data_IF_622489280877
#
_entry.id   IF_622489280877
#
_cell.length_a   1.000
_cell.length_b   1.000
_cell.length_c   1.000
_cell.angle_alpha   90.00
_cell.angle_beta   90.00
_cell.angle_gamma   90.00
#
_symmetry.space_group_name_H-M   'P 1'
#
loop_
_entity.id
_entity.type
_entity.pdbx_description
1 polymer ?
#
# COMPACT_ATOMS: atom_id res chain seq x y z
N UNK A 1 -18.23 -5.05 -42.12
CA UNK A 1 -17.59 -4.92 -41.57
C UNK A 1 -18.19 -4.18 -40.39
N UNK A 2 -18.71 -4.41 -39.24
CA UNK A 2 -19.05 -4.00 -37.86
C UNK A 2 -17.91 -3.56 -37.51
N UNK A 3 -17.83 -1.91 -37.06
CA UNK A 3 -16.72 -1.34 -35.92
C UNK A 3 -16.77 -2.46 -34.82
N UNK A 4 -15.74 -2.69 -34.65
CA UNK A 4 -15.50 -3.69 -33.44
C UNK A 4 -15.11 -2.22 -32.20
N UNK A 5 -16.49 -2.05 -31.59
CA UNK A 5 -16.48 -0.80 -30.23
C UNK A 5 -15.52 -2.16 -29.48
N UNK A 6 -14.10 -1.34 -29.50
CA UNK A 6 -13.34 -1.50 -28.40
C UNK A 6 -13.56 -0.71 -27.30
N UNK A 7 -14.00 -0.84 -26.27
CA UNK A 7 -14.32 -0.39 -24.96
C UNK A 7 -12.95 -0.31 -24.05
N UNK A 8 -12.53 1.02 -24.37
CA UNK A 8 -11.36 1.51 -23.20
C UNK A 8 -11.37 1.24 -21.89
N UNK A 9 -11.12 -0.03 -21.64
CA UNK A 9 -10.96 -0.72 -20.28
C UNK A 9 -10.20 0.51 -19.31
N UNK A 10 -11.12 1.42 -19.26
CA UNK A 10 -10.23 1.95 -17.49
C UNK A 10 -9.53 1.08 -16.62
N UNK A 11 -8.55 2.02 -15.94
CA UNK A 11 -7.90 0.98 -14.98
C UNK A 11 -8.49 0.09 -13.98
N UNK A 12 -9.01 -0.76 -13.58
CA UNK A 12 -10.08 -1.47 -12.52
C UNK A 12 -9.31 -1.82 -11.40
N UNK A 13 -9.80 -0.52 -10.00
CA UNK A 13 -9.39 -0.38 -8.39
C UNK A 13 -10.55 -1.45 -8.25
N UNK A 14 -9.95 -2.13 -7.19
CA UNK A 14 -11.11 -2.54 -6.18
C UNK A 14 -11.84 -1.34 -5.21
N UNK A 15 -13.37 -2.10 -5.63
CA UNK A 15 -14.00 -0.50 -5.05
C UNK A 15 -14.23 -0.67 -3.72
N UNK A 16 -14.45 0.29 -2.84
CA UNK A 16 -14.30 0.58 -0.94
C UNK A 16 -15.52 -0.17 -1.15
N UNK A 17 -15.82 -0.66 0.45
CA UNK A 17 -16.58 -1.40 0.96
C UNK A 17 -16.45 -1.09 2.71
N UNK A 18 -17.64 -1.28 3.22
CA UNK A 18 -17.81 -1.04 4.71
C UNK A 18 -17.21 -2.24 5.55
N UNK A 19 -16.45 -2.06 6.41
CA UNK A 19 -15.53 -2.80 6.67
C UNK A 19 -14.09 -3.34 6.06
N UNK A 20 -14.14 -2.99 4.80
CA UNK A 20 -12.60 -3.10 4.85
C UNK A 20 -11.52 -2.44 5.36
N UNK A 21 -10.24 -2.93 5.64
CA UNK A 21 -9.51 -2.86 6.26
C UNK A 21 -8.38 -1.64 5.25
N UNK A 22 -8.07 -0.36 5.92
CA UNK A 22 -7.40 -0.09 4.67
C UNK A 22 -6.07 0.94 5.63
N UNK A 23 -4.91 1.09 4.92
CA UNK A 23 -4.21 1.89 5.33
C UNK A 23 -3.67 3.26 4.49
N UNK A 24 -3.32 4.01 5.22
CA UNK A 24 -3.48 5.60 4.90
C UNK A 24 -1.55 5.92 4.12
N UNK A 25 -1.82 6.19 3.13
CA UNK A 25 -0.81 6.30 1.47
C UNK A 25 0.10 7.74 1.69
N UNK A 26 -0.32 8.77 2.64
CA UNK A 26 0.28 9.66 2.64
C UNK A 26 0.15 10.71 4.44
N UNK A 27 0.69 11.42 4.19
CA UNK A 27 0.43 11.92 5.76
C UNK A 27 -0.59 12.83 6.03
N UNK A 28 -1.62 13.32 7.08
CA UNK A 28 -2.52 13.53 7.22
C UNK A 28 -2.47 14.58 8.08
N UNK A 29 -2.54 15.84 8.29
CA UNK A 29 -2.37 16.49 8.99
C UNK A 29 -3.99 17.73 9.33
N UNK A 30 -4.81 17.85 10.10
CA UNK A 30 -5.50 18.28 10.07
C UNK A 30 -5.56 18.77 11.85
N UNK A 31 -5.26 19.90 12.39
CA UNK A 31 -5.12 20.44 13.59
C UNK A 31 -4.12 19.57 14.34
N UNK A 32 -4.79 19.29 15.38
CA UNK A 32 -4.68 17.74 16.30
C UNK A 32 -4.52 16.37 16.18
N UNK A 33 -5.10 16.06 14.56
CA UNK A 33 -5.43 15.28 13.87
C UNK A 33 -4.54 14.50 13.24
N UNK A 34 -3.29 13.51 13.55
CA UNK A 34 -2.01 14.05 12.31
C UNK A 34 -2.29 11.85 12.65
N UNK A 35 -2.52 11.78 10.92
CA UNK A 35 -2.08 10.20 10.36
C UNK A 35 -0.72 10.09 9.68
N UNK A 36 -0.17 9.29 9.59
CA UNK A 36 1.16 8.92 9.15
C UNK A 36 1.09 7.84 7.89
N UNK A 37 1.43 8.10 7.01
CA UNK A 37 1.72 7.19 6.63
C UNK A 37 1.83 5.53 6.50
N UNK A 38 0.79 4.61 6.19
CA UNK A 38 0.79 3.29 7.20
C UNK A 38 0.12 2.99 8.04
N UNK A 39 -0.64 4.31 8.82
CA UNK A 39 -1.97 3.86 9.91
C UNK A 39 -2.88 3.09 9.12
N UNK A 40 -3.04 2.41 10.13
CA UNK A 40 -4.54 1.49 9.54
C UNK A 40 -5.70 1.51 10.20
N UNK A 41 -6.74 1.95 9.37
CA UNK A 41 -7.86 1.80 9.71
C UNK A 41 -9.52 1.05 9.31
N UNK A 42 -10.40 1.00 9.75
CA UNK A 42 -11.59 0.11 8.95
C UNK A 42 -12.73 1.02 8.63
N UNK A 43 -13.12 0.89 7.41
CA UNK A 43 -14.08 1.69 6.66
C UNK A 43 -15.44 1.52 7.76
N UNK A 44 -16.37 2.67 8.01
CA UNK A 44 -17.19 2.36 8.74
C UNK A 44 -18.24 3.54 7.70
N UNK A 45 -18.36 3.82 7.55
CA UNK A 45 -19.12 4.60 5.84
C UNK A 45 -18.54 5.38 5.01
N UNK A 46 -19.43 4.60 4.31
CA UNK A 46 -19.25 5.39 2.23
C UNK A 46 -20.51 6.16 2.18
N UNK A 47 -20.18 7.22 1.56
CA UNK A 47 -21.31 8.01 0.62
C UNK A 47 -21.21 7.26 -0.78
N UNK A 48 -20.04 7.45 -1.55
CA UNK A 48 -19.55 7.16 -2.48
C UNK A 48 -18.28 6.17 -2.51
N UNK A 49 -17.48 6.12 -3.86
CA UNK A 49 -16.45 6.00 -3.87
C UNK A 49 -15.13 6.77 -4.16
N UNK A 50 -15.33 8.13 -4.15
CA UNK A 50 -14.56 8.99 -4.27
C UNK A 50 -14.18 9.23 -2.46
N UNK A 51 -14.85 9.22 -1.44
CA UNK A 51 -14.31 9.43 -0.45
C UNK A 51 -14.38 8.21 1.09
N UNK A 52 -13.92 7.78 2.05
CA UNK A 52 -14.23 7.06 2.62
C UNK A 52 -14.17 7.51 4.25
N UNK A 53 -15.43 7.70 5.42
CA UNK A 53 -15.11 7.37 6.50
C UNK A 53 -14.49 6.15 7.30
N UNK A 54 -13.11 6.48 7.83
CA UNK A 54 -12.29 5.49 8.40
C UNK A 54 -12.21 5.60 9.82
N UNK A 55 -12.39 4.88 10.54
CA UNK A 55 -12.11 4.42 12.15
C UNK A 55 -10.73 4.32 12.04
N UNK A 56 -10.18 4.85 13.06
CA UNK A 56 -8.75 4.43 13.62
C UNK A 56 -8.78 4.54 15.47
N UNK A 57 -8.09 3.46 15.72
CA UNK A 57 -8.31 3.06 16.89
C UNK A 57 -7.36 3.32 17.80
N UNK A 58 -5.94 4.16 17.26
CA UNK A 58 -4.53 4.79 18.02
C UNK A 58 -4.71 5.83 18.59
N UNK A 59 -5.85 6.91 17.88
CA UNK A 59 -6.50 8.01 18.62
C UNK A 59 -7.10 7.92 20.28
N UNK A 60 -6.69 8.56 20.82
CA UNK A 60 -7.26 8.02 22.30
C UNK A 60 -6.67 6.84 23.36
N UNK A 61 -5.83 6.27 22.47
CA UNK A 61 -5.13 5.11 23.40
C UNK A 61 -4.12 5.55 24.42
N UNK A 62 -3.47 7.01 24.41
CA UNK A 62 -2.08 7.12 25.41
C UNK A 62 -3.00 8.72 26.21
N UNK A 63 -2.45 9.02 27.24
CA UNK A 63 -2.69 9.95 28.53
C UNK A 63 -2.45 10.77 27.58
N UNK A 64 -0.93 10.83 26.82
CA UNK A 64 -0.34 11.77 26.70
C UNK A 64 -0.81 12.58 24.57
N UNK A 65 -1.94 11.60 24.21
CA UNK A 65 -2.81 12.40 23.01
C UNK A 65 -3.29 13.20 23.10
N UNK A 66 -2.52 14.23 22.55
CA UNK A 66 -3.07 15.62 22.54
C UNK A 66 -4.55 15.98 22.39
N UNK A 67 -5.68 14.91 21.67
CA UNK A 67 -6.75 14.71 21.55
C UNK A 67 -7.40 14.73 22.99
N UNK A 68 -7.15 13.46 23.93
CA UNK A 68 -7.31 12.79 25.06
C UNK A 68 -7.28 14.78 25.97
N UNK A 69 -6.47 14.99 25.94
CA UNK A 69 -5.65 16.24 26.80
C UNK A 69 -7.09 17.83 26.45
N UNK A 70 -7.51 17.90 25.09
CA UNK A 70 -8.56 18.59 24.69
C UNK A 70 -9.69 18.40 25.01
N UNK A 71 -10.45 16.86 24.65
CA UNK A 71 -11.30 16.93 25.14
C UNK A 71 -11.64 16.09 26.81
N UNK A 72 -10.79 16.01 27.64
CA UNK A 72 -10.35 16.10 28.83
C UNK A 72 -11.04 14.62 29.02
N UNK A 73 -10.86 13.41 28.68
CA UNK A 73 -11.44 12.29 28.93
C UNK A 73 -10.34 11.90 29.69
N UNK A 74 -9.90 12.03 30.50
CA UNK A 74 -9.14 11.48 31.81
C UNK A 74 -9.37 10.41 32.83
N UNK A 75 -8.90 9.09 32.67
CA UNK A 75 -9.06 8.28 33.32
C UNK A 75 -9.11 8.29 35.13
N UNK A 76 -9.21 9.43 35.38
CA UNK A 76 -8.43 9.63 37.04
C UNK A 76 -9.93 10.29 37.42
N UNK A 77 -10.85 10.50 36.61
CA UNK A 77 -12.22 10.83 37.23
C UNK A 77 -13.55 10.57 36.59
N UNK A 78 -14.10 9.03 35.66
CA UNK A 78 -14.61 8.27 34.86
C UNK A 78 -15.52 9.26 35.12
N UNK A 79 -16.06 10.17 34.73
CA UNK A 79 -17.57 10.93 35.01
C UNK A 79 -18.28 11.07 33.34
N UNK A 80 -16.92 11.16 32.43
CA UNK A 80 -17.96 11.48 30.95
C UNK A 80 -17.16 9.98 30.43
N UNK A 81 -17.18 9.18 30.24
CA UNK A 81 -16.57 8.47 29.41
C UNK A 81 -15.04 8.61 28.68
N UNK A 82 -15.13 7.51 27.96
CA UNK A 82 -13.86 7.20 27.04
C UNK A 82 -13.54 7.14 25.93
N UNK A 83 -12.45 8.16 25.36
CA UNK A 83 -12.82 8.01 23.37
C UNK A 83 -11.48 6.65 23.14
N UNK A 84 -12.93 5.77 22.33
CA UNK A 84 -12.38 4.68 21.66
C UNK A 84 -12.29 5.18 20.21
N UNK A 85 -11.03 5.40 19.64
CA UNK A 85 -10.93 5.81 18.69
C UNK A 85 -11.18 7.16 17.71
N UNK A 86 -11.19 7.20 16.64
CA UNK A 86 -11.81 8.36 15.95
C UNK A 86 -12.14 8.06 14.50
N UNK A 87 -13.14 8.76 13.71
CA UNK A 87 -13.89 8.85 12.45
C UNK A 87 -13.69 9.63 11.32
N UNK A 88 -12.50 9.74 10.62
CA UNK A 88 -12.03 10.74 9.70
C UNK A 88 -12.36 10.38 8.35
N UNK A 89 -13.14 11.25 7.98
CA UNK A 89 -13.27 11.10 6.20
C UNK A 89 -12.08 11.73 5.34
N UNK A 90 -11.66 10.30 4.63
CA UNK A 90 -10.47 10.90 3.61
C UNK A 90 -10.90 10.79 2.47
N UNK A 91 -10.08 10.82 1.61
CA UNK A 91 -10.17 10.48 -0.41
C UNK A 91 -9.50 9.97 -0.57
N UNK A 92 -10.06 9.06 -1.22
CA UNK A 92 -10.03 7.55 -1.86
C UNK A 92 -8.35 7.55 -2.32
N UNK A 93 -8.03 8.92 -2.92
CA UNK A 93 -6.27 8.89 -3.12
C UNK A 93 -5.52 8.57 -1.83
N UNK A 94 -5.96 8.43 -0.76
CA UNK A 94 -5.25 8.66 0.53
C UNK A 94 -5.13 6.90 1.14
N UNK A 95 -6.06 6.51 0.14
CA UNK A 95 -6.12 4.83 0.98
C UNK A 95 -5.77 4.26 0.53
N UNK A 96 -5.07 2.96 0.98
CA UNK A 96 -5.17 1.49 -0.05
C UNK A 96 -5.67 0.39 0.80
N UNK A 97 -6.44 -0.23 0.14
CA UNK A 97 -7.38 -0.91 0.98
C UNK A 97 -6.45 -2.37 1.05
N UNK A 98 -6.18 -3.29 2.71
CA UNK A 98 -5.47 -4.10 2.82
C UNK A 98 -6.10 -5.54 1.98
N UNK A 99 -5.06 -5.76 1.13
CA UNK A 99 -4.99 -7.49 0.41
C UNK A 99 -5.24 -8.64 1.50
N UNK A 100 -5.99 -8.70 1.36
CA UNK A 100 -6.48 -10.45 1.84
C UNK A 100 -6.41 -11.68 1.65
N UNK A 101 -5.70 -12.46 1.46
CA UNK A 101 -5.69 -13.88 1.04
C UNK A 101 -7.06 -14.37 0.67
N UNK A 102 -7.74 -14.70 2.03
CA UNK A 102 -9.38 -14.98 1.77
C UNK A 102 -10.30 -14.11 0.90
N UNK A 103 -9.77 -13.54 0.81
CA UNK A 103 -10.58 -11.97 -0.17
C UNK A 103 -9.67 -11.75 -1.60
N UNK A 104 -9.00 -12.98 -2.26
CA UNK A 104 -8.47 -12.85 -3.47
C UNK A 104 -8.99 -12.84 -4.64
N UNK A 105 -10.74 -13.30 -4.42
CA UNK A 105 -11.02 -13.09 -5.43
C UNK A 105 -12.14 -11.84 -6.24
N UNK A 106 -11.90 -10.65 -5.00
CA UNK A 106 -12.24 -9.12 -5.69
C UNK A 106 -10.77 -8.13 -6.01
N UNK A 107 -9.64 -9.07 -5.92
CA UNK A 107 -8.55 -8.15 -6.54
C UNK A 107 -8.12 -8.70 -8.06
N UNK A 108 -8.55 -10.11 -8.37
CA UNK A 108 -8.38 -10.83 -9.72
C UNK A 108 -8.42 -9.85 -11.08
N UNK A 109 -9.19 -8.79 -11.08
CA UNK A 109 -9.78 -7.81 -11.70
C UNK A 109 -9.00 -6.82 -11.70
N UNK A 110 -7.85 -6.14 -10.93
CA UNK A 110 -7.65 -4.98 -10.30
C UNK A 110 -6.28 -4.65 -11.53
N UNK A 111 -6.13 -3.74 -12.20
CA UNK A 111 -5.29 -3.18 -13.26
C UNK A 111 -4.90 -1.88 -12.96
N UNK A 112 -3.92 -2.08 -13.26
CA UNK A 112 -2.33 -1.09 -12.52
C UNK A 112 -1.61 -0.05 -14.06
N UNK A 113 -1.61 1.49 -14.03
CA UNK A 113 -0.83 1.66 -15.60
C UNK A 113 0.47 1.54 -15.42
N UNK A 114 1.34 1.53 -16.06
CA UNK A 114 2.76 0.67 -16.53
C UNK A 114 3.49 2.00 -15.76
N UNK A 115 2.95 3.36 -16.01
CA UNK A 115 3.50 4.36 -15.13
C UNK A 115 3.59 4.59 -14.39
N UNK A 116 2.42 3.52 -13.22
CA UNK A 116 2.61 4.21 -11.97
C UNK A 116 3.41 2.72 -11.34
N UNK A 117 3.00 1.67 -11.97
CA UNK A 117 4.31 0.87 -11.41
C UNK A 117 5.12 0.78 -11.66
N UNK A 118 6.20 1.26 -12.27
CA UNK A 118 7.13 2.53 -12.93
C UNK A 118 7.56 2.95 -11.57
N UNK A 119 6.90 3.18 -10.63
CA UNK A 119 7.61 3.86 -9.45
C UNK A 119 7.55 3.22 -8.54
N UNK A 120 7.17 1.74 -8.43
CA UNK A 120 7.07 1.13 -7.45
C UNK A 120 8.81 0.41 -7.65
N UNK A 121 9.24 0.04 -6.51
CA UNK A 121 10.78 -0.64 -6.84
C UNK A 121 10.61 -2.37 -6.72
N UNK A 122 11.87 -2.18 -7.81
CA UNK A 122 11.98 -3.77 -8.20
C UNK A 122 10.89 -4.07 -9.79
N UNK A 123 9.85 -3.04 -9.59
CA UNK A 123 9.26 -3.34 -10.79
C UNK A 123 10.03 -2.94 -11.83
N UNK A 124 9.89 -3.85 -12.84
CA UNK A 124 10.33 -3.67 -14.48
C UNK A 124 9.67 -3.89 -15.39
N UNK A 125 9.54 -3.57 -16.69
CA UNK A 125 8.43 -3.31 -17.64
C UNK A 125 8.95 -5.12 -18.26
N UNK A 126 8.06 -5.81 -18.32
CA UNK A 126 7.82 -6.90 -18.92
C UNK A 126 7.02 -7.15 -19.82
N UNK A 127 7.36 -7.04 -21.11
CA UNK A 127 6.62 -7.86 -22.06
C UNK A 127 5.73 -8.28 -22.21
N UNK A 128 6.09 -9.58 -21.48
CA UNK A 128 5.22 -11.27 -21.44
C UNK A 128 4.06 -11.02 -20.48
N UNK A 129 3.57 -9.85 -19.59
CA UNK A 129 2.58 -10.07 -18.75
C UNK A 129 2.15 -8.63 -19.13
N UNK A 130 2.39 -7.63 -20.21
CA UNK A 130 1.79 -6.22 -20.85
C UNK A 130 0.15 -6.76 -21.21
N UNK A 131 -0.73 -6.41 -20.43
CA UNK A 131 -1.79 -6.15 -21.07
C UNK A 131 -1.98 -5.70 -22.31
N UNK A 132 -2.45 -6.25 -23.44
CA UNK A 132 -2.47 -4.99 -24.57
C UNK A 132 -3.39 -3.95 -23.93
N UNK A 133 -2.66 -2.40 -24.78
CA UNK A 133 -2.74 -1.81 -25.08
C UNK A 133 -4.44 -0.89 -24.86
N UNK A 134 -5.32 -0.39 -24.42
CA UNK A 134 -6.70 -0.02 -25.20
C UNK A 134 -7.05 1.81 -25.06
N UNK A 135 -6.04 2.20 -24.91
CA UNK A 135 -5.63 3.46 -25.33
C UNK A 135 -4.42 3.86 -25.14
N UNK A 136 -4.34 5.71 -26.13
CA UNK A 136 -2.92 5.82 -26.37
C UNK A 136 -3.25 7.21 -25.49
N UNK A 137 -1.65 7.91 -25.12
CA UNK A 137 -1.71 9.23 -24.62
C UNK A 137 -0.40 10.03 -25.83
N UNK A 138 -0.72 11.16 -25.61
CA UNK A 138 0.08 12.62 -25.69
C UNK A 138 1.50 11.87 -25.22
N UNK A 139 3.01 12.11 -25.34
CA UNK A 139 4.41 11.95 -24.88
C UNK A 139 4.86 13.27 -24.67
N UNK A 140 5.53 14.01 -24.25
CA UNK A 140 6.46 14.86 -24.21
C UNK A 140 6.51 15.39 -25.29
N UNK A 141 6.77 15.08 -26.34
CA UNK A 141 7.45 15.29 -27.68
C UNK A 141 5.83 15.17 -28.65
N UNK A 142 4.77 15.19 -28.07
CA UNK A 142 3.19 15.07 -28.47
C UNK A 142 3.03 14.32 -29.83
N UNK A 143 3.81 12.97 -29.12
CA UNK A 143 3.43 12.03 -30.03
C UNK A 143 2.37 11.05 -29.64
N UNK A 144 1.95 10.27 -30.16
CA UNK A 144 0.32 9.34 -29.83
C UNK A 144 1.54 8.38 -29.53
N UNK A 145 1.77 7.78 -28.14
CA UNK A 145 2.34 6.24 -27.42
C UNK A 145 1.19 5.47 -26.82
N UNK A 146 1.09 4.11 -27.27
CA UNK A 146 0.38 3.14 -26.26
C UNK A 146 0.48 2.94 -24.83
N UNK A 147 -0.31 2.96 -23.76
CA UNK A 147 -0.73 2.95 -22.40
C UNK A 147 -0.87 1.69 -22.16
N UNK A 148 0.06 0.86 -21.91
CA UNK A 148 -0.13 -0.33 -21.10
C UNK A 148 -0.21 -0.54 -19.36
N UNK A 149 -0.79 -1.66 -19.27
CA UNK A 149 -1.15 -1.96 -17.64
C UNK A 149 -1.03 -3.15 -17.30
N UNK A 150 -0.84 -3.58 -16.28
CA UNK A 150 -0.53 -4.93 -15.62
C UNK A 150 -1.70 -5.42 -14.58
N UNK A 151 -1.57 -6.60 -14.64
CA UNK A 151 -2.35 -7.08 -13.40
C UNK A 151 -1.98 -7.04 -12.31
N UNK A 152 -2.79 -6.82 -11.02
CA UNK A 152 -1.57 -6.47 -9.51
C UNK A 152 -0.94 -7.71 -9.69
N UNK A 153 -1.46 -8.75 -9.69
CA UNK A 153 -0.66 -10.28 -9.35
C UNK A 153 0.55 -10.21 -10.10
N UNK A 154 0.73 -9.73 -10.98
CA UNK A 154 2.27 -9.84 -11.46
C UNK A 154 2.89 -8.60 -11.46
N UNK A 155 2.23 -7.88 -11.05
CA UNK A 155 2.78 -6.74 -10.39
C UNK A 155 3.76 -7.21 -8.79
N UNK A 156 2.95 -7.60 -7.91
CA UNK A 156 3.39 -8.60 -6.82
C UNK A 156 3.97 -9.56 -6.80
N UNK A 157 3.84 -10.72 -7.85
CA UNK A 157 5.26 -11.56 -8.17
C UNK A 157 6.53 -10.77 -8.70
N UNK A 158 6.32 -10.08 -9.25
CA UNK A 158 7.75 -9.44 -10.01
C UNK A 158 8.31 -8.51 -8.37
N UNK A 159 7.77 -8.05 -8.03
CA UNK A 159 8.06 -7.13 -6.80
C UNK A 159 8.74 -8.47 -5.82
N UNK A 160 8.02 -9.23 -5.36
CA UNK A 160 8.09 -10.53 -4.41
C UNK A 160 9.20 -11.09 -4.61
N UNK A 161 9.59 -11.48 -6.28
CA UNK A 161 10.81 -12.38 -6.46
C UNK A 161 12.44 -11.13 -6.25
N UNK A 162 11.81 -9.70 -6.73
CA UNK A 162 13.06 -8.91 -6.91
C UNK A 162 13.74 -8.62 -5.11
N UNK A 163 12.31 -8.21 -3.96
CA UNK A 163 12.56 -7.79 -3.01
C UNK A 163 13.29 -8.58 -2.52
N UNK A 164 12.62 -10.30 -2.74
CA UNK A 164 13.71 -11.79 -2.13
C UNK A 164 15.21 -11.99 -2.64
N UNK A 165 15.37 -11.22 -4.31
CA UNK A 165 16.78 -11.54 -4.38
C UNK A 165 17.38 -10.51 -3.69
N UNK A 166 16.93 -9.14 -3.72
CA UNK A 166 17.25 -8.34 -3.13
C UNK A 166 17.95 -8.76 -1.27
N UNK A 167 17.33 -9.24 -1.18
CA UNK A 167 17.46 -9.95 0.40
C UNK A 167 18.49 -11.04 0.44
N UNK A 168 18.71 -11.76 -0.52
CA UNK A 168 19.46 -12.87 -0.20
C UNK A 168 20.88 -11.65 -0.40
N UNK A 169 21.06 -10.57 -1.81
CA UNK A 169 22.45 -10.07 -1.16
C UNK A 169 22.68 -9.38 -0.32
N UNK A 170 21.84 -9.05 0.59
CA UNK A 170 21.85 -8.26 1.79
C UNK A 170 22.71 -9.48 2.91
N UNK A 171 21.75 -10.65 3.03
CA UNK A 171 22.24 -11.73 3.65
C UNK A 171 23.91 -11.87 3.49
N UNK A 172 24.11 -12.32 2.41
CA UNK A 172 25.76 -12.21 1.31
C UNK A 172 26.64 -11.08 2.23
N UNK A 173 26.55 -10.15 1.67
CA UNK A 173 26.94 -9.01 2.48
C UNK A 173 27.24 -9.03 3.76
N UNK A 174 26.54 -9.37 4.91
CA UNK A 174 26.52 -9.23 6.13
C UNK A 174 27.25 -10.74 6.68
N UNK A 175 26.86 -11.91 5.86
CA UNK A 175 27.63 -12.81 6.24
C UNK A 175 29.66 -12.94 6.02
N UNK A 176 29.28 -12.57 4.74
CA UNK A 176 31.03 -11.86 4.40
C UNK A 176 32.04 -10.94 5.28
N UNK A 177 31.07 -10.13 5.86
CA UNK A 177 31.52 -8.77 6.81
C UNK A 177 31.66 -9.89 8.08
N UNK A 178 30.95 -10.51 8.81
CA UNK A 178 31.16 -11.14 10.11
C UNK A 178 31.79 -12.45 9.63
N UNK A 179 32.25 -13.30 8.84
CA UNK A 179 32.76 -14.04 8.66
C UNK A 179 31.92 -15.68 9.34
N UNK A 180 31.04 -15.51 9.02
CA UNK A 180 30.57 -16.73 9.29
C UNK A 180 29.60 -17.44 8.29
N UNK A 181 29.36 -18.44 8.45
CA UNK A 181 28.98 -19.90 7.69
C UNK A 181 27.34 -19.10 6.96
N UNK A 182 27.22 -19.55 5.82
CA UNK A 182 25.56 -18.92 5.44
C UNK A 182 24.48 -19.91 5.71
N UNK A 183 24.58 -19.95 7.10
CA UNK A 183 23.05 -20.92 7.76
C UNK A 183 22.15 -19.98 8.25
N UNK A 184 21.18 -19.49 7.30
CA UNK A 184 19.70 -19.48 7.37
C UNK A 184 19.72 -18.37 8.00
N UNK A 185 18.63 -17.42 8.02
CA UNK A 185 18.14 -16.08 8.45
C UNK A 185 18.67 -15.55 9.93
N UNK A 186 18.65 -16.49 10.65
CA UNK A 186 18.24 -16.69 12.40
C UNK A 186 19.73 -15.36 12.76
N UNK A 187 20.33 -15.27 11.71
CA UNK A 187 21.75 -14.68 12.05
C UNK A 187 21.84 -13.08 11.48
N UNK A 188 21.23 -12.60 10.78
CA UNK A 188 21.52 -11.36 10.58
C UNK A 188 22.01 -10.08 11.37
N UNK A 189 22.34 -8.80 11.44
CA UNK A 189 22.84 -8.02 12.18
C UNK A 189 21.80 -7.38 12.13
N UNK A 190 21.73 -6.56 13.33
CA UNK A 190 20.76 -5.61 13.61
C UNK A 190 20.47 -4.78 12.92
N UNK A 191 21.90 -4.17 11.95
CA UNK A 191 21.58 -3.06 10.99
C UNK A 191 21.01 -3.73 9.76
N UNK A 192 21.14 -5.25 9.32
CA UNK A 192 20.85 -5.69 7.98
C UNK A 192 19.31 -6.11 7.85
N UNK A 193 18.91 -6.33 9.88
CA UNK A 193 17.14 -6.66 10.03
C UNK A 193 16.70 -5.08 9.72
N UNK A 194 16.90 -4.05 10.22
CA UNK A 194 16.46 -2.41 9.85
C UNK A 194 16.90 -1.99 8.23
N UNK A 195 18.03 -2.27 7.48
CA UNK A 195 18.03 -1.99 6.28
C UNK A 195 16.40 -2.50 5.40
N UNK A 196 16.22 -3.95 5.81
CA UNK A 196 15.41 -4.70 4.91
C UNK A 196 13.84 -4.35 5.65
N UNK A 197 13.37 -3.72 6.78
CA UNK A 197 12.43 -3.70 7.29
C UNK A 197 12.20 -1.98 7.11
N UNK A 198 13.75 -1.32 6.53
CA UNK A 198 13.38 0.06 5.71
C UNK A 198 12.98 -0.01 4.49
N UNK A 199 13.55 -1.06 3.62
CA UNK A 199 13.20 -1.29 2.47
C UNK A 199 11.80 -1.75 2.39
N UNK A 200 11.31 -2.98 3.21
CA UNK A 200 9.95 -3.49 2.94
C UNK A 200 8.80 -2.38 3.48
N UNK A 201 9.16 -1.38 4.28
CA UNK A 201 8.03 -0.43 4.44
C UNK A 201 8.30 0.96 3.52
N UNK A 202 8.87 0.76 2.43
CA UNK A 202 9.37 1.92 1.27
C UNK A 202 8.60 1.05 0.10
N UNK A 203 8.89 -0.04 0.29
CA UNK A 203 8.35 -1.18 -1.22
C UNK A 203 6.68 -1.02 -0.70
N UNK A 204 6.49 -1.07 0.23
CA UNK A 204 5.01 -1.45 0.46
C UNK A 204 3.97 -0.30 0.14
N UNK A 205 4.54 1.08 0.88
CA UNK A 205 3.75 2.00 0.60
C UNK A 205 4.10 2.66 -0.74
N UNK A 206 4.85 2.60 -1.31
CA UNK A 206 5.22 2.48 -2.89
C UNK A 206 4.15 1.77 -4.09
N UNK A 207 4.06 0.66 -3.29
CA UNK A 207 2.78 -0.52 -4.10
C UNK A 207 1.19 0.28 -3.48
N UNK A 208 1.37 0.25 -2.43
CA UNK A 208 -0.38 1.35 -2.10
C UNK A 208 -0.41 2.22 -2.39
N UNK A 209 0.45 3.21 -3.06
CA UNK A 209 0.23 4.58 -3.72
C UNK A 209 -0.08 4.46 -5.47
N UNK A 210 0.97 2.95 -5.55
CA UNK A 210 0.45 2.69 -6.85
C UNK A 210 -0.43 2.13 -7.19
N UNK A 211 -0.94 1.59 -6.71
CA UNK A 211 -1.56 0.26 -7.15
C UNK A 211 -3.24 0.34 -6.11
N UNK A 212 -3.27 1.07 -5.07
CA UNK A 212 -4.30 1.06 -4.31
C UNK A 212 -4.95 0.18 -3.37
N UNK A 213 -3.57 -0.90 -3.45
CA UNK A 213 -3.59 -1.80 -2.79
C UNK A 213 -2.77 -2.11 -2.07
N UNK A 214 -2.73 -2.37 -0.42
CA UNK A 214 -1.66 -2.83 0.34
C UNK A 214 -1.36 -4.01 0.68
N UNK A 215 -0.21 -4.60 0.04
CA UNK A 215 0.30 -5.82 0.32
C UNK A 215 1.29 -5.69 1.21
N UNK A 216 1.45 -6.46 2.16
CA UNK A 216 2.55 -7.30 3.28
C UNK A 216 3.16 -8.13 2.58
N UNK A 217 4.75 -7.79 1.86
CA UNK A 217 5.63 -8.64 1.24
C UNK A 217 6.34 -9.53 2.12
N UNK A 218 6.19 -10.67 2.00
CA UNK A 218 6.54 -11.25 2.75
C UNK A 218 8.47 -11.47 2.73
N UNK A 219 9.12 -11.55 3.53
CA UNK A 219 10.43 -12.04 3.75
C UNK A 219 11.34 -13.60 3.89
N UNK A 220 11.27 -13.78 2.20
CA UNK A 220 11.58 -15.08 2.14
C UNK A 220 13.12 -14.97 1.21
N UNK A 221 14.11 -16.05 1.57
CA UNK A 221 14.84 -16.47 1.07
C UNK A 221 15.21 -17.76 0.40
#
# INVERSE_FOLDING_TARGET
>A
MMPTQQWAVKSKNRSMQVGDRVVVTNSIKNGLIELKPMDSGVIVYLEDQSRATVWFRHFGCFVDDPIIRVLQVYANNKQNGNLDGMTVELEKESLAIEYKDSQREDFYHITVWEDKALDIPFFQVNNKYRVQPSIEQKNAQSEWEPMYKYDLWQIIDIIEYGFNEWIKEVVLRDVLKEGKEVSTYLNLSDESCKEIDAKKKELELACAKATGVFYDFAKRA
#
